data_IF_670867663006
#
_entry.id   IF_670867663006
#
_cell.length_a   1.000
_cell.length_b   1.000
_cell.length_c   1.000
_cell.angle_alpha   90.00
_cell.angle_beta   90.00
_cell.angle_gamma   90.00
#
_symmetry.space_group_name_H-M   'P 1'
#
loop_
_entity.id
_entity.type
_entity.pdbx_description
1 polymer ?
#
# COMPACT_ATOMS: atom_id res chain seq x y z
N UNK A 1 -70.81 -29.34 66.44
CA UNK A 1 -70.42 -28.21 65.82
C UNK A 1 -69.22 -27.70 65.72
N UNK A 2 -68.60 -28.16 64.29
CA UNK A 2 -67.11 -27.93 63.43
C UNK A 2 -66.05 -26.97 64.16
N UNK A 3 -65.02 -27.54 64.52
CA UNK A 3 -64.32 -26.47 64.62
C UNK A 3 -63.73 -25.48 63.68
N UNK A 4 -64.02 -24.69 62.59
CA UNK A 4 -63.46 -24.58 61.49
C UNK A 4 -61.86 -23.41 62.13
N UNK A 5 -60.96 -24.37 61.84
CA UNK A 5 -59.50 -24.41 61.40
C UNK A 5 -59.32 -23.64 60.29
N UNK A 6 -59.13 -22.31 61.17
CA UNK A 6 -58.82 -20.83 60.41
C UNK A 6 -57.06 -21.13 60.57
N UNK A 7 -57.09 -21.01 59.35
CA UNK A 7 -55.68 -21.20 59.20
C UNK A 7 -55.34 -19.17 59.68
N UNK A 8 -54.46 -18.99 60.09
CA UNK A 8 -53.43 -18.25 60.91
C UNK A 8 -52.97 -17.57 60.07
N UNK A 9 -53.18 -16.74 59.39
CA UNK A 9 -52.68 -16.12 58.38
C UNK A 9 -52.00 -14.99 58.74
N UNK A 10 -51.87 -14.34 59.83
CA UNK A 10 -50.86 -13.37 60.32
C UNK A 10 -49.66 -14.24 60.64
N UNK A 11 -49.59 -15.44 61.42
CA UNK A 11 -49.07 -16.19 61.70
C UNK A 11 -47.69 -16.21 60.51
N UNK A 12 -48.44 -17.16 58.97
CA UNK A 12 -47.76 -17.24 57.85
C UNK A 12 -46.73 -15.57 57.18
N UNK A 13 -47.60 -15.01 57.86
CA UNK A 13 -47.49 -13.71 57.17
C UNK A 13 -46.20 -12.87 57.54
N UNK A 14 -45.51 -13.04 59.19
CA UNK A 14 -44.29 -12.92 59.89
C UNK A 14 -43.64 -14.02 59.28
N UNK A 15 -43.75 -15.21 58.81
CA UNK A 15 -42.50 -16.08 58.70
C UNK A 15 -42.26 -15.71 57.19
N UNK A 16 -43.16 -15.62 56.22
CA UNK A 16 -43.20 -14.92 55.16
C UNK A 16 -42.17 -13.72 55.18
N UNK A 17 -42.65 -12.58 55.98
CA UNK A 17 -41.29 -11.01 55.57
C UNK A 17 -40.09 -12.03 55.92
N UNK A 18 -39.63 -12.74 57.14
CA UNK A 18 -38.28 -12.76 57.26
C UNK A 18 -37.42 -13.85 56.64
N UNK A 19 -38.54 -14.81 55.68
CA UNK A 19 -37.53 -15.14 54.50
C UNK A 19 -37.56 -14.15 53.11
N UNK A 20 -38.43 -13.32 53.46
CA UNK A 20 -38.23 -11.99 52.18
C UNK A 20 -37.05 -11.23 52.87
N UNK A 21 -36.91 -11.12 53.75
CA UNK A 21 -35.97 -10.19 54.73
C UNK A 21 -34.26 -11.11 54.30
N UNK A 22 -34.57 -12.30 54.40
CA UNK A 22 -33.59 -13.04 54.27
C UNK A 22 -32.50 -12.81 53.08
N UNK A 23 -33.81 -13.24 52.09
CA UNK A 23 -33.45 -13.39 50.41
C UNK A 23 -33.21 -12.13 50.43
N UNK A 24 -33.99 -10.55 50.65
CA UNK A 24 -32.86 -9.70 49.95
C UNK A 24 -31.62 -9.42 50.74
N UNK A 25 -30.95 -9.76 52.01
CA UNK A 25 -29.58 -9.68 52.21
C UNK A 25 -28.72 -10.74 51.62
N UNK A 26 -28.93 -11.80 50.91
CA UNK A 26 -28.83 -12.58 50.43
C UNK A 26 -28.58 -12.58 49.05
N UNK A 27 -29.15 -11.49 48.36
CA UNK A 27 -29.18 -10.81 47.13
C UNK A 27 -28.05 -9.43 47.00
N UNK A 28 -28.27 -8.82 48.25
CA UNK A 28 -27.33 -7.85 48.71
C UNK A 28 -26.02 -8.19 48.34
N UNK A 29 -25.69 -9.21 49.35
CA UNK A 29 -24.39 -9.48 49.20
C UNK A 29 -23.63 -10.07 48.00
N UNK A 30 -24.65 -10.73 47.30
CA UNK A 30 -24.26 -11.29 45.77
C UNK A 30 -23.67 -10.34 44.74
N UNK A 31 -24.54 -9.03 45.00
CA UNK A 31 -24.46 -8.12 44.38
C UNK A 31 -23.21 -7.51 44.46
N UNK A 32 -22.54 -7.06 45.90
CA UNK A 32 -21.90 -6.44 46.14
C UNK A 32 -20.39 -7.66 45.85
N UNK A 33 -20.19 -8.39 46.05
CA UNK A 33 -19.12 -9.63 45.50
C UNK A 33 -19.49 -9.38 44.06
N UNK A 34 -20.23 -9.23 42.91
CA UNK A 34 -19.93 -9.46 41.81
C UNK A 34 -19.33 -7.98 41.26
N UNK A 35 -19.47 -6.95 41.76
CA UNK A 35 -19.71 -5.39 41.47
C UNK A 35 -17.73 -5.33 42.14
N UNK A 36 -17.34 -6.26 43.32
CA UNK A 36 -16.05 -6.14 43.59
C UNK A 36 -15.34 -7.25 42.48
N UNK A 37 -15.95 -7.82 41.73
CA UNK A 37 -15.14 -8.65 41.15
C UNK A 37 -14.94 -8.06 39.64
N UNK A 38 -16.01 -7.30 39.51
CA UNK A 38 -16.09 -7.18 37.79
C UNK A 38 -14.92 -5.81 37.73
N UNK A 39 -14.86 -5.06 39.58
CA UNK A 39 -14.24 -3.73 39.20
C UNK A 39 -12.59 -4.52 39.50
N UNK A 40 -12.33 -5.42 40.25
CA UNK A 40 -11.25 -6.32 39.99
C UNK A 40 -10.47 -6.51 38.73
N UNK A 41 -11.74 -7.19 37.44
CA UNK A 41 -11.19 -7.86 36.59
C UNK A 41 -11.14 -6.14 35.43
N UNK A 42 -11.61 -5.28 36.16
CA UNK A 42 -11.40 -4.03 34.88
C UNK A 42 -10.07 -3.69 35.51
N UNK A 43 -9.70 -3.49 36.41
CA UNK A 43 -8.59 -3.08 36.94
C UNK A 43 -7.48 -3.47 35.91
N UNK A 44 -7.63 -5.21 36.17
CA UNK A 44 -6.56 -6.00 35.60
C UNK A 44 -6.54 -5.97 34.24
N UNK A 45 -8.24 -5.71 33.30
CA UNK A 45 -7.94 -5.60 32.07
C UNK A 45 -7.18 -4.08 32.09
N UNK A 46 -7.32 -3.01 32.27
CA UNK A 46 -6.84 -1.62 32.00
C UNK A 46 -5.32 -1.76 32.10
N UNK A 47 -4.38 -2.79 32.93
CA UNK A 47 -3.18 -3.10 33.03
C UNK A 47 -3.02 -3.34 31.84
N UNK A 48 -3.64 -4.62 31.42
CA UNK A 48 -3.14 -5.40 30.42
C UNK A 48 -2.95 -4.33 28.86
N UNK A 49 -4.18 -3.70 28.63
CA UNK A 49 -4.05 -3.12 27.39
C UNK A 49 -3.25 -2.00 27.27
N UNK A 50 -2.64 -1.80 28.42
CA UNK A 50 -1.54 -0.12 28.49
C UNK A 50 -0.17 -1.08 28.51
N UNK A 51 -0.15 -2.52 28.67
CA UNK A 51 0.87 -3.09 28.23
C UNK A 51 0.78 -3.61 26.68
N UNK A 52 -0.30 -4.62 26.37
CA UNK A 52 -0.59 -4.37 24.77
C UNK A 52 -0.62 -3.18 24.12
N UNK A 53 -1.05 -2.46 24.23
CA UNK A 53 -0.51 -1.01 23.67
C UNK A 53 1.01 -0.16 23.15
N UNK A 54 1.31 -0.58 24.70
CA UNK A 54 2.83 -0.30 24.28
C UNK A 54 3.72 -1.37 23.75
N UNK A 55 3.27 -2.50 23.50
CA UNK A 55 3.82 -3.47 22.68
C UNK A 55 3.70 -3.59 21.02
N UNK A 56 2.43 -3.12 21.09
CA UNK A 56 1.97 -2.48 19.67
C UNK A 56 2.58 -1.52 18.92
N UNK A 57 2.60 -0.48 19.83
CA UNK A 57 3.23 0.52 19.36
C UNK A 57 4.99 0.81 18.98
N UNK A 58 5.55 -0.21 19.80
CA UNK A 58 7.13 -0.79 19.80
C UNK A 58 7.30 -1.53 18.54
N UNK A 59 6.07 -2.58 17.91
CA UNK A 59 6.14 -3.13 17.01
C UNK A 59 5.86 -2.28 15.74
N UNK A 60 5.26 -1.20 15.87
CA UNK A 60 4.84 -0.38 14.54
C UNK A 60 5.68 0.15 14.50
N UNK A 61 6.85 1.05 15.34
CA UNK A 61 7.98 1.62 15.22
C UNK A 61 9.01 0.93 14.81
N UNK A 62 9.23 -0.47 15.00
CA UNK A 62 10.32 -1.60 14.99
C UNK A 62 10.37 -1.70 12.91
N UNK A 63 8.70 -2.21 12.94
CA UNK A 63 8.34 -2.21 11.58
C UNK A 63 8.94 -1.50 10.75
N UNK A 64 8.43 0.02 10.96
CA UNK A 64 8.31 1.12 10.11
C UNK A 64 9.80 1.15 9.97
N UNK A 65 10.38 1.30 10.87
CA UNK A 65 12.40 1.47 10.87
C UNK A 65 12.94 0.16 9.78
N UNK A 66 12.27 -1.20 9.86
CA UNK A 66 12.77 -2.31 9.25
C UNK A 66 12.44 -2.03 7.54
N UNK A 67 11.13 -1.28 7.16
CA UNK A 67 10.74 -0.83 5.91
C UNK A 67 11.33 -0.03 5.40
N UNK A 68 11.58 1.18 6.09
CA UNK A 68 12.28 2.24 5.89
C UNK A 68 13.75 1.73 5.19
N UNK A 69 14.06 1.01 6.01
CA UNK A 69 15.79 0.14 5.56
C UNK A 69 15.90 -0.21 4.17
N UNK A 70 14.64 -0.97 4.43
CA UNK A 70 14.71 -2.09 2.88
C UNK A 70 14.41 -1.23 1.73
N UNK A 71 13.33 -0.21 2.21
CA UNK A 71 13.15 0.74 0.99
C UNK A 71 14.60 1.24 0.16
N UNK A 72 15.15 1.76 1.61
CA UNK A 72 16.35 2.71 0.82
C UNK A 72 17.01 1.61 0.34
N UNK A 73 17.49 0.41 0.64
CA UNK A 73 18.46 -0.43 0.09
C UNK A 73 18.01 -1.00 -1.62
N UNK A 74 16.31 -1.19 -1.32
CA UNK A 74 15.83 -1.53 -2.95
C UNK A 74 16.07 -0.30 -3.61
N UNK A 75 15.76 0.83 -3.49
CA UNK A 75 16.01 2.06 -3.99
C UNK A 75 17.63 2.29 -4.24
N UNK A 76 18.69 2.25 -3.75
CA UNK A 76 20.24 2.06 -3.77
C UNK A 76 20.27 1.06 -5.19
N UNK A 77 19.94 0.11 -4.67
CA UNK A 77 19.82 -1.18 -5.89
C UNK A 77 19.26 -0.61 -6.99
N UNK A 78 18.58 -0.49 -7.05
CA UNK A 78 17.76 -0.20 -8.56
C UNK A 78 18.16 1.16 -9.50
N UNK A 79 18.98 1.89 -8.41
CA UNK A 79 19.26 3.05 -8.70
C UNK A 79 20.12 3.31 -10.25
N UNK A 80 21.07 2.39 -10.68
CA UNK A 80 21.80 2.26 -11.55
C UNK A 80 20.83 1.79 -13.33
N UNK A 81 19.82 0.62 -12.60
CA UNK A 81 19.40 0.57 -13.94
C UNK A 81 18.18 1.46 -14.05
N UNK A 82 17.74 2.04 -12.96
CA UNK A 82 16.82 3.11 -13.38
C UNK A 82 17.32 4.72 -14.05
N UNK A 83 19.02 4.99 -13.24
CA UNK A 83 19.90 6.08 -14.36
C UNK A 83 20.05 5.35 -15.68
N UNK A 84 20.34 4.36 -15.70
CA UNK A 84 20.31 4.07 -17.54
C UNK A 84 19.11 4.16 -18.74
N UNK A 85 17.79 3.58 -17.75
CA UNK A 85 17.03 3.76 -18.72
C UNK A 85 16.50 4.86 -18.79
N UNK A 86 16.37 5.99 -17.61
CA UNK A 86 16.04 7.39 -17.86
C UNK A 86 16.82 7.91 -18.61
N UNK A 87 18.03 7.66 -18.75
CA UNK A 87 19.03 8.47 -19.31
C UNK A 87 18.92 8.24 -20.93
N UNK A 88 18.30 7.36 -21.40
CA UNK A 88 17.91 6.19 -22.55
C UNK A 88 17.01 7.20 -23.11
N UNK A 89 16.03 7.29 -22.56
CA UNK A 89 14.68 7.38 -22.37
C UNK A 89 14.84 9.14 -22.56
N UNK A 90 15.59 10.15 -22.58
CA UNK A 90 15.90 11.53 -22.62
C UNK A 90 16.65 11.54 -23.77
N UNK A 91 17.58 10.89 -23.94
CA UNK A 91 18.27 10.78 -25.35
C UNK A 91 17.77 10.36 -26.57
N UNK A 92 16.60 9.53 -26.39
CA UNK A 92 15.49 9.03 -27.52
C UNK A 92 14.72 10.49 -27.38
N UNK A 93 13.71 10.60 -26.49
CA UNK A 93 12.67 12.54 -26.75
C UNK A 93 13.94 13.42 -27.20
N UNK A 94 14.95 13.59 -27.42
CA UNK A 94 15.88 14.57 -27.83
C UNK A 94 15.43 14.53 -29.21
N UNK A 95 15.73 13.36 -29.60
CA UNK A 95 16.02 12.49 -30.90
C UNK A 95 14.35 13.16 -32.01
N UNK A 96 13.52 12.22 -30.75
CA UNK A 96 12.13 12.02 -31.10
C UNK A 96 11.30 13.54 -30.93
N UNK A 97 11.29 14.29 -30.88
CA UNK A 97 10.90 15.76 -31.18
C UNK A 97 11.08 16.39 -32.23
N UNK A 98 12.85 15.98 -32.70
CA UNK A 98 13.28 16.61 -33.84
C UNK A 98 12.47 15.87 -34.78
N UNK A 99 11.86 14.73 -35.31
CA UNK A 99 11.60 14.05 -36.02
C UNK A 99 9.96 13.34 -35.53
N UNK A 100 9.72 13.85 -34.88
CA UNK A 100 7.47 13.76 -34.64
C UNK A 100 6.64 13.87 -35.67
N UNK A 101 7.01 14.98 -36.52
CA UNK A 101 6.45 15.45 -37.61
C UNK A 101 6.42 14.94 -39.00
N UNK A 102 7.43 14.57 -39.11
CA UNK A 102 8.30 14.02 -40.37
C UNK A 102 8.35 12.04 -40.14
N UNK A 103 7.81 11.21 -38.98
CA UNK A 103 7.80 10.33 -38.90
C UNK A 103 7.09 9.35 -39.39
N UNK A 104 6.17 9.79 -39.59
CA UNK A 104 5.04 9.01 -40.97
C UNK A 104 5.23 9.17 -42.22
N UNK A 105 6.56 9.97 -42.45
CA UNK A 105 6.89 10.06 -44.24
C UNK A 105 8.41 9.75 -43.75
N UNK A 106 9.13 8.86 -43.10
CA UNK A 106 9.98 8.45 -43.05
C UNK A 106 9.42 7.25 -43.53
N UNK A 107 10.96 6.52 -43.94
CA UNK A 107 10.97 5.05 -44.87
C UNK A 107 11.26 4.10 -43.84
N UNK A 108 11.21 2.59 -44.06
CA UNK A 108 11.30 1.58 -43.06
C UNK A 108 12.21 1.96 -41.93
N UNK A 109 13.54 2.16 -42.79
CA UNK A 109 14.59 1.94 -42.58
C UNK A 109 15.27 3.29 -41.36
N UNK A 110 14.51 4.34 -41.95
CA UNK A 110 14.52 5.43 -40.85
C UNK A 110 13.81 4.88 -39.22
N UNK A 111 12.68 4.67 -39.82
CA UNK A 111 11.84 4.26 -38.69
C UNK A 111 12.51 3.36 -38.01
N UNK A 112 13.06 2.39 -38.27
CA UNK A 112 13.88 1.24 -37.42
C UNK A 112 14.77 2.27 -36.13
N UNK A 113 15.71 3.04 -37.32
CA UNK A 113 16.79 3.93 -36.39
C UNK A 113 16.29 4.49 -35.91
N UNK A 114 14.96 4.99 -35.17
CA UNK A 114 14.05 5.68 -34.40
C UNK A 114 13.96 5.28 -33.28
N UNK A 115 12.97 3.88 -33.35
CA UNK A 115 12.41 3.20 -32.96
C UNK A 115 13.85 1.91 -32.19
N UNK A 116 14.85 1.86 -32.60
CA UNK A 116 16.01 1.33 -32.05
C UNK A 116 16.28 1.55 -30.61
N UNK A 117 16.10 3.06 -30.42
CA UNK A 117 16.83 3.49 -29.09
C UNK A 117 15.50 2.87 -27.76
N UNK A 118 14.62 2.40 -28.15
CA UNK A 118 13.52 2.10 -27.10
C UNK A 118 13.79 0.20 -27.44
N UNK A 119 13.77 -0.27 -28.09
CA UNK A 119 13.92 -1.57 -28.49
C UNK A 119 14.96 -2.63 -27.17
N UNK A 120 16.18 -1.57 -26.80
CA UNK A 120 16.83 -2.62 -25.87
C UNK A 120 16.63 -2.24 -24.12
N UNK A 121 15.60 -1.13 -24.10
CA UNK A 121 15.19 -0.46 -22.91
C UNK A 121 13.76 -1.48 -21.65
N UNK A 122 15.12 -1.91 -20.44
CA UNK A 122 14.50 -3.34 -20.34
C UNK A 122 15.01 -2.47 -18.32
N UNK A 123 14.48 -3.32 -17.93
CA UNK A 123 14.32 -3.22 -15.90
C UNK A 123 14.11 -4.66 -15.39
N UNK A 124 15.25 -5.21 -15.93
CA UNK A 124 15.00 -6.56 -15.46
C UNK A 124 15.17 -6.78 -13.69
N UNK A 125 15.96 -6.18 -13.22
CA UNK A 125 15.92 -5.94 -11.96
C UNK A 125 15.23 -6.03 -11.27
N UNK A 126 14.52 -4.49 -11.77
CA UNK A 126 13.06 -3.64 -11.44
C UNK A 126 11.84 -4.98 -11.37
N UNK A 127 12.25 -5.85 -12.40
CA UNK A 127 10.96 -6.61 -12.43
C UNK A 127 11.14 -7.87 -11.51
N UNK A 128 12.26 -8.41 -11.19
CA UNK A 128 12.62 -9.32 -10.51
C UNK A 128 12.07 -8.81 -9.23
N UNK A 129 12.51 -8.00 -8.77
CA UNK A 129 11.76 -7.39 -7.31
C UNK A 129 10.60 -6.81 -7.35
N UNK A 130 9.35 -7.27 -8.31
CA UNK A 130 8.30 -6.45 -8.37
C UNK A 130 7.38 -6.71 -7.26
N UNK A 131 7.29 -8.05 -6.61
CA UNK A 131 6.56 -8.31 -5.47
C UNK A 131 7.41 -7.50 -4.30
N UNK A 132 8.16 -6.88 -4.53
CA UNK A 132 8.64 -6.01 -3.12
C UNK A 132 8.61 -4.60 -3.24
N UNK A 133 8.82 -3.82 -4.36
CA UNK A 133 7.65 -2.26 -4.71
C UNK A 133 7.05 -1.58 -3.70
N UNK A 134 6.02 -2.71 -3.26
CA UNK A 134 5.16 -2.56 -1.76
C UNK A 134 5.59 -1.83 -0.55
N UNK A 135 7.04 -1.99 -0.68
CA UNK A 135 8.38 -1.31 0.35
C UNK A 135 8.33 -0.35 0.46
N UNK A 136 8.79 -0.09 -0.34
CA UNK A 136 8.98 1.69 -1.08
C UNK A 136 7.98 2.66 -0.73
N UNK A 137 8.01 4.09 -0.79
CA UNK A 137 7.38 5.03 -0.68
C UNK A 137 5.96 5.02 -1.75
N UNK A 138 4.75 4.94 -1.54
CA UNK A 138 3.87 4.50 -2.43
C UNK A 138 4.16 5.18 -3.70
N UNK A 139 4.09 6.35 -3.52
CA UNK A 139 4.83 7.40 -4.75
C UNK A 139 5.93 6.45 -6.02
N UNK A 140 6.84 6.58 -5.54
CA UNK A 140 8.11 5.60 -5.92
C UNK A 140 7.80 4.78 -6.52
N UNK A 141 7.25 3.74 -5.50
CA UNK A 141 6.80 2.50 -6.13
C UNK A 141 5.55 1.94 -7.13
N UNK A 142 4.71 2.72 -6.82
CA UNK A 142 3.81 2.90 -7.62
C UNK A 142 4.07 3.89 -9.34
N UNK A 143 5.11 4.70 -9.18
CA UNK A 143 5.63 4.77 -10.31
C UNK A 143 6.65 3.73 -11.21
N UNK A 144 7.47 3.27 -10.34
CA UNK A 144 8.18 2.02 -10.88
C UNK A 144 7.66 0.87 -11.66
N UNK A 145 6.19 0.60 -10.92
CA UNK A 145 5.20 -0.41 -11.22
C UNK A 145 4.55 0.33 -12.80
N UNK A 146 4.29 1.52 -13.01
CA UNK A 146 3.75 2.36 -13.97
C UNK A 146 4.89 2.20 -15.42
N UNK A 147 5.80 2.38 -14.88
CA UNK A 147 7.48 2.42 -15.76
C UNK A 147 7.58 0.97 -16.45
N UNK A 148 7.84 0.14 -15.34
CA UNK A 148 7.57 -1.36 -15.95
C UNK A 148 6.23 -1.52 -16.85
N UNK A 149 4.75 -1.19 -16.61
CA UNK A 149 3.71 -1.28 -17.71
C UNK A 149 4.22 -0.70 -18.95
N UNK A 150 4.62 0.22 -18.93
CA UNK A 150 4.65 1.78 -19.78
C UNK A 150 5.69 1.08 -20.94
N UNK A 151 7.15 0.87 -20.16
CA UNK A 151 8.28 -0.27 -21.19
C UNK A 151 7.47 -2.10 -22.05
N UNK A 152 6.89 -2.15 -21.31
CA UNK A 152 5.67 -3.32 -22.08
C UNK A 152 5.29 -2.89 -23.50
N UNK A 153 4.40 -1.90 -23.02
CA UNK A 153 3.55 -1.15 -23.61
C UNK A 153 4.11 -0.72 -25.28
N UNK A 154 5.29 -0.19 -25.01
CA UNK A 154 6.24 0.53 -25.74
C UNK A 154 6.73 -0.71 -26.80
N UNK A 155 7.45 -1.70 -25.91
CA UNK A 155 7.80 -2.82 -26.92
C UNK A 155 7.10 -3.54 -27.49
N UNK A 156 5.67 -4.13 -27.31
CA UNK A 156 4.67 -4.33 -28.04
C UNK A 156 4.04 -3.57 -29.09
N UNK A 157 3.91 -1.76 -29.14
CA UNK A 157 3.53 -0.62 -29.78
C UNK A 157 4.80 -0.81 -30.99
N UNK A 158 6.12 -1.05 -30.50
CA UNK A 158 6.98 -1.32 -31.93
C UNK A 158 7.36 -2.25 -32.88
N UNK A 159 6.86 -3.11 -33.41
CA UNK A 159 6.29 -3.31 -34.24
C UNK A 159 5.69 -2.98 -34.89
N UNK A 160 4.01 -2.53 -34.63
CA UNK A 160 3.14 -2.26 -35.07
C UNK A 160 3.92 -0.43 -35.81
N UNK A 161 4.42 0.00 -35.01
CA UNK A 161 4.86 1.59 -35.73
C UNK A 161 5.68 1.33 -36.95
N UNK A 162 6.33 0.41 -37.63
CA UNK A 162 6.96 0.12 -39.04
C UNK A 162 5.69 0.11 -39.97
N UNK A 163 4.74 -0.46 -39.47
CA UNK A 163 3.31 -0.73 -40.18
C UNK A 163 2.50 0.50 -40.82
N UNK A 164 2.47 1.84 -39.74
CA UNK A 164 2.09 2.99 -39.89
C UNK A 164 1.97 3.75 -41.18
N UNK A 165 0.31 3.91 -41.78
CA UNK A 165 0.61 4.87 -42.67
C UNK A 165 -0.18 6.49 -42.23
N UNK A 166 0.47 7.41 -43.59
CA UNK A 166 0.57 8.36 -43.36
C UNK A 166 -1.07 8.98 -42.72
N UNK A 167 -1.90 8.77 -42.51
CA UNK A 167 -3.01 9.10 -41.68
C UNK A 167 -3.52 9.57 -40.72
N UNK A 168 -4.94 9.63 -40.01
CA UNK A 168 -4.88 10.46 -39.21
C UNK A 168 -4.95 9.64 -37.95
N UNK A 169 -5.16 7.77 -38.46
CA UNK A 169 -5.24 6.97 -37.17
C UNK A 169 -3.83 6.97 -37.06
N UNK A 170 -2.35 6.81 -38.21
CA UNK A 170 -1.17 7.12 -37.93
C UNK A 170 -0.50 7.88 -36.94
N UNK A 171 -1.23 9.16 -37.12
CA UNK A 171 -0.48 10.45 -36.34
C UNK A 171 -1.01 10.60 -35.04
N UNK A 172 -2.27 9.81 -34.66
CA UNK A 172 -2.75 9.89 -33.40
C UNK A 172 -2.16 8.52 -32.66
N UNK A 173 -1.35 7.52 -33.32
CA UNK A 173 -0.74 6.64 -33.04
C UNK A 173 0.65 6.68 -32.40
N UNK A 174 1.32 7.39 -33.24
CA UNK A 174 2.44 8.21 -32.81
C UNK A 174 2.56 9.37 -31.72
N UNK A 175 1.30 9.90 -31.79
CA UNK A 175 1.52 10.87 -31.08
C UNK A 175 0.88 10.31 -29.32
N UNK A 176 0.34 9.27 -29.24
CA UNK A 176 -0.08 8.35 -28.21
C UNK A 176 1.64 7.48 -27.50
N UNK A 177 2.46 7.00 -28.33
CA UNK A 177 3.88 6.69 -27.97
C UNK A 177 4.66 7.37 -28.07
N UNK A 178 4.55 8.82 -28.30
CA UNK A 178 5.61 9.89 -27.71
C UNK A 178 5.03 10.27 -26.33
N UNK A 179 3.29 10.55 -26.00
CA UNK A 179 3.18 10.50 -24.69
C UNK A 179 3.29 9.71 -23.84
N UNK A 180 3.29 8.14 -24.46
CA UNK A 180 3.83 6.97 -23.15
C UNK A 180 5.65 7.24 -22.58
N UNK A 181 6.27 7.77 -23.72
CA UNK A 181 7.85 8.16 -23.60
C UNK A 181 7.73 9.55 -22.52
N UNK A 182 7.02 9.89 -22.87
CA UNK A 182 7.45 11.29 -22.09
C UNK A 182 6.66 11.09 -20.77
N UNK A 183 5.33 10.25 -20.56
CA UNK A 183 4.96 10.10 -18.92
C UNK A 183 5.95 8.53 -18.09
N UNK A 184 6.88 7.78 -18.93
CA UNK A 184 7.70 6.96 -18.63
C UNK A 184 9.01 8.02 -18.12
N UNK A 185 9.13 8.90 -18.85
CA UNK A 185 10.45 10.20 -18.51
C UNK A 185 10.27 10.81 -17.40
N UNK A 186 8.78 11.39 -16.86
CA UNK A 186 8.29 11.78 -15.76
C UNK A 186 8.28 10.85 -14.66
N UNK A 187 7.69 9.36 -14.49
CA UNK A 187 8.15 8.77 -13.26
C UNK A 187 9.39 8.27 -13.14
N UNK A 188 10.25 8.17 -13.90
CA UNK A 188 11.75 7.26 -13.68
C UNK A 188 12.00 8.79 -13.06
N UNK A 189 12.02 9.84 -13.58
CA UNK A 189 12.91 11.10 -12.96
C UNK A 189 12.52 11.28 -11.82
N UNK A 190 11.60 10.84 -10.98
CA UNK A 190 11.07 11.26 -9.61
C UNK A 190 11.90 9.79 -8.68
N UNK A 191 11.79 8.55 -9.52
CA UNK A 191 12.41 7.70 -8.98
C UNK A 191 13.98 7.46 -9.07
N UNK A 192 14.75 8.49 -9.89
CA UNK A 192 15.91 8.83 -9.99
C UNK A 192 16.47 9.53 -9.19
N UNK A 193 15.56 10.65 -8.66
CA UNK A 193 15.77 11.73 -7.68
C UNK A 193 16.24 10.58 -6.26
N UNK A 194 14.91 9.80 -5.78
CA UNK A 194 14.83 9.16 -4.94
C UNK A 194 16.00 8.00 -5.04
N UNK A 195 16.28 7.48 -6.07
CA UNK A 195 17.38 6.56 -6.19
C UNK A 195 18.70 7.20 -5.44
N UNK A 196 18.79 8.67 -6.03
CA UNK A 196 20.13 9.42 -5.66
C UNK A 196 20.18 10.08 -4.63
N UNK A 197 19.10 10.24 -3.98
CA UNK A 197 19.10 10.68 -2.71
C UNK A 197 19.51 9.05 -1.57
N UNK A 198 18.58 7.94 -2.22
CA UNK A 198 19.38 6.86 -1.58
C UNK A 198 20.83 6.60 -1.69
N UNK A 199 21.25 7.25 -2.59
CA UNK A 199 23.09 6.41 -2.58
C UNK A 199 23.59 7.82 -2.56
N UNK A 200 23.03 8.88 -1.81
CA UNK A 200 24.04 9.67 -1.33
C UNK A 200 25.33 9.46 -0.40
N UNK A 201 26.19 9.75 -0.28
CA UNK A 201 27.50 9.31 1.06
C UNK A 201 27.06 9.95 1.87
N UNK A 202 27.24 9.20 2.74
CA UNK A 202 27.05 9.32 4.66
C UNK A 202 28.48 10.07 4.32
N UNK A 203 27.97 11.58 4.99
CA UNK A 203 29.46 12.21 5.74
C UNK A 203 30.27 11.55 6.56
#
# INVERSE_FOLDING_TARGET
MGEVCTIDWDAWAVVATLVTIYIAWLSALVTALSAAAVFWLGKQANSVATASHRIATASHEIAQAERSREAHLILAYLYSEVLDTYSSIEGWLQQANAVEAHFLGMNDTERRQVLDGLGPLAMPQTEAIFGRLHVVDEEVGGRLARALGTLKILRLAREPMFRLQNDDEGRVRVCAVIRYVRSLRDDLRVVNEAGMEANRPVA
#
